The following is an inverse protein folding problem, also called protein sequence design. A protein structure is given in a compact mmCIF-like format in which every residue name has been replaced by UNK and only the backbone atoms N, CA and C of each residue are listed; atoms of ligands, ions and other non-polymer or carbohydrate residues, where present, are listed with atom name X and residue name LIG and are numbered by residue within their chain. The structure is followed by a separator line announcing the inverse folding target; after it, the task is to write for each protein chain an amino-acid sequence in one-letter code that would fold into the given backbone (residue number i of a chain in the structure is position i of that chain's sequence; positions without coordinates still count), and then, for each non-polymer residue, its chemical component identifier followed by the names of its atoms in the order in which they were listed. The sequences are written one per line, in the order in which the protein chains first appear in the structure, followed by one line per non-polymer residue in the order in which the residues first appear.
data_IF_290702004037
#
_entry.id   IF_290702004037
#
_cell.length_a   1.000
_cell.length_b   1.000
_cell.length_c   1.000
_cell.angle_alpha   90.00
_cell.angle_beta   90.00
_cell.angle_gamma   90.00
#
_symmetry.space_group_name_H-M   'P 1'
#
loop_
_entity.id
_entity.type
_entity.pdbx_description
1 polymer ?
#
# COMPACT_ATOMS: atom_id res chain seq x y z
N UNK A 1 24.09 4.96 -17.99
CA UNK A 1 25.18 6.60 -17.76
C UNK A 1 24.73 6.72 -16.38
N UNK A 2 25.08 6.56 -15.28
CA UNK A 2 24.67 6.87 -14.16
C UNK A 2 24.75 8.29 -13.59
N UNK A 3 23.80 9.12 -13.49
CA UNK A 3 23.65 10.08 -12.94
C UNK A 3 24.04 10.38 -10.61
N UNK A 4 24.66 10.38 -10.58
CA UNK A 4 25.13 10.66 -9.12
C UNK A 4 24.30 11.97 -8.51
N UNK A 5 23.41 11.61 -7.63
CA UNK A 5 22.96 12.88 -7.10
C UNK A 5 23.80 13.52 -5.68
N UNK A 6 24.27 14.20 -5.01
CA UNK A 6 24.96 14.55 -4.06
C UNK A 6 24.01 14.53 -2.89
N UNK A 7 24.34 14.16 -1.99
CA UNK A 7 23.31 14.26 -0.57
C UNK A 7 24.17 15.50 0.33
N UNK A 8 23.22 16.37 0.54
CA UNK A 8 23.32 17.54 1.88
C UNK A 8 23.62 17.09 3.11
N UNK A 9 23.72 16.69 3.69
CA UNK A 9 23.35 16.12 5.42
C UNK A 9 23.13 17.66 6.13
N UNK A 10 22.49 17.34 6.87
CA UNK A 10 21.98 17.94 8.17
C UNK A 10 22.59 17.37 9.04
N UNK A 11 22.81 18.60 10.34
CA UNK A 11 24.02 18.45 11.73
C UNK A 11 23.05 18.21 12.42
N UNK A 12 23.75 17.28 13.61
CA UNK A 12 22.77 16.97 14.77
C UNK A 12 22.95 17.96 15.79
N UNK A 13 21.54 17.96 16.56
CA UNK A 13 21.47 18.40 17.70
C UNK A 13 21.13 17.87 18.89
N UNK A 14 21.90 17.51 20.48
CA UNK A 14 21.57 16.74 20.90
C UNK A 14 19.99 16.33 21.89
N UNK A 15 20.11 15.13 22.31
CA UNK A 15 19.22 14.50 23.19
C UNK A 15 18.65 15.43 24.39
N UNK A 16 17.52 15.46 24.72
CA UNK A 16 16.23 15.64 25.88
C UNK A 16 15.38 14.57 26.15
N UNK A 17 15.56 14.15 27.15
CA UNK A 17 14.39 13.22 27.48
C UNK A 17 13.24 13.72 28.40
N UNK A 18 12.26 13.45 27.85
CA UNK A 18 10.81 14.14 28.51
C UNK A 18 9.75 12.61 28.30
N UNK A 19 9.68 11.82 29.16
CA UNK A 19 8.40 10.89 29.57
C UNK A 19 7.00 11.69 29.68
N UNK A 20 6.08 12.05 28.80
CA UNK A 20 4.81 12.19 28.93
C UNK A 20 3.83 11.13 29.17
N UNK A 21 3.00 11.04 30.79
CA UNK A 21 1.74 9.92 30.52
C UNK A 21 1.03 10.61 29.62
N UNK A 22 0.11 9.24 28.71
CA UNK A 22 -0.73 9.44 28.10
C UNK A 22 -2.07 9.62 28.92
N UNK A 23 -3.03 10.85 29.03
CA UNK A 23 -4.40 11.06 29.72
C UNK A 23 -5.30 10.27 28.83
N UNK A 24 -6.45 10.04 29.49
CA UNK A 24 -7.55 9.14 28.75
C UNK A 24 -8.15 10.72 29.21
N UNK A 25 -8.55 11.01 27.45
CA UNK A 25 -9.64 11.79 26.71
C UNK A 25 -10.61 11.18 26.52
N UNK A 26 -12.06 11.32 27.18
CA UNK A 26 -13.40 10.37 26.52
C UNK A 26 -13.50 11.12 25.43
N UNK A 27 -13.86 10.32 24.22
CA UNK A 27 -14.68 10.66 23.39
C UNK A 27 -15.48 11.40 23.28
N UNK A 28 -15.84 12.47 23.61
CA UNK A 28 -17.34 13.11 23.41
C UNK A 28 -17.50 13.32 21.85
N UNK A 29 -19.02 12.99 21.54
CA UNK A 29 -19.65 12.73 20.56
C UNK A 29 -20.21 14.12 19.93
N UNK A 30 -19.58 15.00 19.28
CA UNK A 30 -19.40 16.44 19.19
C UNK A 30 -20.29 16.34 17.62
N UNK A 31 -21.47 15.90 17.83
CA UNK A 31 -22.46 15.62 16.34
C UNK A 31 -23.07 16.77 15.87
N UNK A 32 -21.88 17.98 15.77
CA UNK A 32 -21.94 19.60 15.37
C UNK A 32 -21.65 20.47 14.70
N UNK A 33 -20.31 19.53 13.91
CA UNK A 33 -19.41 20.17 13.00
C UNK A 33 -20.31 20.24 11.64
N UNK A 34 -19.95 21.78 10.94
CA UNK A 34 -20.46 22.10 9.55
C UNK A 34 -20.48 20.73 8.48
N UNK A 35 -21.24 20.29 7.84
CA UNK A 35 -21.42 19.36 6.71
C UNK A 35 -20.69 19.78 5.85
N UNK A 36 -19.12 19.20 5.72
CA UNK A 36 -17.58 18.98 4.95
C UNK A 36 -18.63 18.40 4.27
N UNK A 37 -19.26 18.83 2.80
CA UNK A 37 -19.21 18.23 1.80
C UNK A 37 -18.68 16.82 1.56
N UNK A 38 -18.17 15.68 2.04
CA UNK A 38 -17.02 14.72 1.93
C UNK A 38 -17.22 14.16 0.56
N UNK A 39 -15.98 15.10 -0.09
CA UNK A 39 -16.15 14.93 -1.95
C UNK A 39 -15.66 13.30 -1.82
N UNK A 40 -15.92 12.84 -3.30
CA UNK A 40 -15.38 12.13 -3.50
C UNK A 40 -14.78 12.29 -4.85
N UNK A 41 -13.17 11.70 -4.77
CA UNK A 41 -12.47 11.73 -5.76
C UNK A 41 -12.82 11.10 -7.25
N UNK A 42 -12.44 12.01 -8.32
CA UNK A 42 -12.84 11.03 -9.16
C UNK A 42 -12.17 9.76 -9.38
N UNK A 43 -13.09 8.90 -10.19
CA UNK A 43 -12.22 7.48 -10.10
C UNK A 43 -12.74 6.46 -9.12
N UNK A 44 -12.94 7.33 -7.89
CA UNK A 44 -13.51 6.49 -6.87
C UNK A 44 -14.81 6.20 -6.20
N UNK A 45 -15.10 5.01 -5.63
CA UNK A 45 -16.47 5.02 -5.08
C UNK A 45 -16.46 5.15 -3.95
N UNK A 46 -15.50 6.07 -2.73
CA UNK A 46 -15.24 5.91 -1.11
C UNK A 46 -15.06 7.96 -1.33
N UNK A 47 -15.90 7.51 -0.25
CA UNK A 47 -15.21 9.12 0.63
C UNK A 47 -13.80 9.71 0.64
N UNK A 48 -13.68 10.98 0.54
CA UNK A 48 -12.26 11.49 1.27
C UNK A 48 -12.06 11.09 2.98
N UNK A 49 -12.80 11.26 3.54
CA UNK A 49 -12.78 11.15 4.90
C UNK A 49 -12.72 9.38 5.28
N UNK A 50 -12.92 8.85 4.75
CA UNK A 50 -12.58 7.10 5.02
C UNK A 50 -11.22 6.55 4.60
N UNK A 51 -11.39 7.56 3.30
CA UNK A 51 -9.66 7.15 2.51
C UNK A 51 -8.57 7.58 3.39
N UNK A 52 -8.54 8.71 4.26
CA UNK A 52 -7.77 9.33 4.95
C UNK A 52 -7.61 8.42 6.46
N UNK A 53 -8.66 8.15 7.09
CA UNK A 53 -8.64 7.02 8.01
C UNK A 53 -8.64 5.74 7.90
N UNK A 54 -8.52 5.49 6.95
CA UNK A 54 -7.92 4.41 6.24
C UNK A 54 -6.66 4.05 6.16
N UNK A 55 -6.00 5.22 5.38
CA UNK A 55 -4.26 5.61 6.06
C UNK A 55 -3.93 5.62 7.48
N UNK A 56 -4.43 6.40 7.94
CA UNK A 56 -4.10 6.78 9.54
C UNK A 56 -4.28 5.45 9.92
N UNK A 57 -5.31 4.56 9.89
CA UNK A 57 -5.30 3.52 10.40
C UNK A 57 -4.35 2.18 10.19
N UNK A 58 -4.46 1.93 8.63
CA UNK A 58 -3.16 0.95 8.57
C UNK A 58 -1.68 1.50 8.88
N UNK A 59 -0.96 1.02 9.69
CA UNK A 59 0.21 0.70 9.79
C UNK A 59 1.11 -0.43 9.58
N UNK A 60 1.46 0.24 8.60
CA UNK A 60 2.90 -0.09 7.77
C UNK A 60 3.94 -0.83 8.83
N UNK A 61 4.63 -2.10 8.62
CA UNK A 61 5.43 -2.50 9.43
C UNK A 61 6.29 -1.09 10.16
N UNK A 62 6.22 -1.58 10.81
CA UNK A 62 6.81 -0.19 11.83
C UNK A 62 8.24 0.55 11.39
N UNK A 63 8.25 1.56 10.83
CA UNK A 63 10.02 1.63 9.99
C UNK A 63 10.44 2.10 11.13
N UNK A 64 10.47 2.30 12.95
CA UNK A 64 11.45 2.66 13.47
C UNK A 64 11.78 1.14 14.37
N UNK A 65 11.28 0.14 13.76
CA UNK A 65 11.77 -1.09 13.53
C UNK A 65 12.36 -1.48 12.66
N UNK A 66 13.89 -1.33 12.84
CA UNK A 66 14.55 -1.68 11.42
C UNK A 66 15.00 -3.30 11.49
N UNK A 67 14.24 -3.73 10.77
CA UNK A 67 14.10 -5.38 10.78
C UNK A 67 15.44 -6.16 9.61
N UNK A 68 16.29 -5.36 9.03
CA UNK A 68 17.40 -5.07 8.79
C UNK A 68 18.04 -3.72 8.41
N UNK A 69 19.29 -4.19 9.17
CA UNK A 69 20.43 -2.82 9.09
C UNK A 69 21.51 -2.66 7.86
N UNK A 70 20.89 -1.35 7.38
CA UNK A 70 21.43 -0.77 5.86
C UNK A 70 23.33 -0.33 6.56
N UNK A 71 23.33 -0.23 7.55
CA UNK A 71 24.94 -0.81 8.34
C UNK A 71 25.82 -1.88 7.25
N UNK A 72 25.29 -2.83 7.08
CA UNK A 72 25.88 -3.83 6.67
C UNK A 72 25.45 -4.10 4.89
N UNK A 73 24.09 -4.34 5.12
CA UNK A 73 23.03 -5.11 4.00
C UNK A 73 22.71 -3.51 3.04
N UNK A 74 23.21 -3.51 1.70
CA UNK A 74 22.31 -3.08 0.57
C UNK A 74 20.34 -3.08 0.28
N UNK A 75 20.42 -4.46 0.49
CA UNK A 75 19.11 -4.67 0.50
C UNK A 75 18.53 -5.16 1.91
N UNK A 76 17.62 -4.62 2.08
CA UNK A 76 16.95 -4.79 3.47
C UNK A 76 15.61 -5.37 3.80
N UNK A 77 15.07 -6.00 2.46
CA UNK A 77 14.18 -7.26 1.79
C UNK A 77 14.10 -7.37 0.38
N UNK A 78 12.68 -8.11 0.29
CA UNK A 78 12.30 -8.37 -1.31
C UNK A 78 11.01 -8.16 -1.42
N UNK A 79 10.56 -7.51 -2.49
CA UNK A 79 9.19 -7.37 -2.92
C UNK A 79 8.56 -7.87 -4.12
N UNK A 80 7.57 -8.96 -3.72
CA UNK A 80 7.65 -9.92 -4.95
C UNK A 80 6.41 -9.87 -5.57
N UNK A 81 5.96 -9.82 -6.85
CA UNK A 81 4.69 -10.01 -7.48
C UNK A 81 4.47 -11.76 -8.16
N UNK A 82 3.41 -12.03 -7.59
CA UNK A 82 3.24 -13.43 -8.19
C UNK A 82 1.77 -13.62 -9.01
N UNK A 83 1.34 -14.34 -9.73
CA UNK A 83 0.48 -14.95 -10.44
C UNK A 83 -0.47 -15.69 -9.60
N UNK A 84 -1.75 -15.57 -10.56
CA UNK A 84 -3.00 -16.37 -9.66
C UNK A 84 -2.57 -17.81 -9.10
N UNK A 85 -1.49 -18.55 -9.68
CA UNK A 85 -0.97 -19.86 -9.19
C UNK A 85 0.24 -19.75 -8.46
N UNK A 86 0.50 -18.56 -7.54
CA UNK A 86 1.43 -18.28 -7.01
C UNK A 86 2.63 -18.98 -6.92
N UNK A 87 2.97 -18.49 -8.38
CA UNK A 87 4.48 -18.17 -8.97
C UNK A 87 4.95 -17.29 -9.28
N UNK A 88 6.27 -16.58 -8.62
CA UNK A 88 6.62 -15.43 -8.80
C UNK A 88 6.86 -14.98 -10.44
N UNK A 89 6.21 -13.86 -10.84
CA UNK A 89 6.15 -13.40 -11.48
C UNK A 89 7.62 -12.39 -12.07
N UNK A 90 7.63 -11.22 -10.98
CA UNK A 90 8.54 -10.53 -10.61
C UNK A 90 9.18 -10.26 -8.91
N UNK A 91 10.48 -9.63 -8.70
CA UNK A 91 10.76 -9.25 -7.76
C UNK A 91 12.26 -8.43 -7.68
N UNK A 92 11.89 -7.66 -6.53
CA UNK A 92 12.38 -6.39 -6.65
C UNK A 92 13.16 -6.33 -5.00
N UNK A 93 14.47 -6.07 -5.22
CA UNK A 93 15.21 -5.93 -3.81
C UNK A 93 14.72 -4.48 -3.28
N UNK A 94 14.35 -4.38 -1.94
CA UNK A 94 14.19 -2.99 -1.19
C UNK A 94 15.59 -2.69 -0.82
N UNK A 95 16.03 -1.80 -1.46
CA UNK A 95 17.32 -0.98 -1.24
C UNK A 95 16.79 0.51 -0.05
N UNK A 96 16.07 0.81 0.22
CA UNK A 96 15.10 1.69 1.28
C UNK A 96 14.59 1.01 2.46
N UNK A 97 14.86 1.84 3.71
CA UNK A 97 14.09 1.66 4.80
C UNK A 97 12.61 1.71 4.79
N UNK A 98 11.83 0.25 5.11
CA UNK A 98 10.72 0.28 4.89
C UNK A 98 10.02 -0.02 3.07
N UNK A 99 8.67 -0.76 3.76
CA UNK A 99 8.15 -1.04 2.78
C UNK A 99 7.06 0.22 1.70
N UNK A 100 7.84 1.01 0.68
CA UNK A 100 7.88 1.91 0.36
C UNK A 100 6.33 1.96 -1.07
N UNK A 101 5.14 2.55 -1.27
CA UNK A 101 4.45 2.29 -2.39
C UNK A 101 5.18 1.99 -3.96
N UNK A 102 6.24 2.80 -3.86
CA UNK A 102 6.95 2.73 -5.24
C UNK A 102 7.51 1.45 -5.51
N UNK A 103 7.42 0.34 -4.67
CA UNK A 103 8.35 -0.67 -5.27
C UNK A 103 6.70 -1.38 -5.67
N UNK A 104 5.62 -1.44 -5.47
CA UNK A 104 4.70 -2.14 -6.07
C UNK A 104 4.37 -0.97 -7.17
N UNK A 105 4.05 0.03 -7.18
CA UNK A 105 4.01 0.70 -8.26
C UNK A 105 5.37 0.05 -9.95
N UNK A 106 6.59 -0.15 -9.14
CA UNK A 106 7.60 -0.49 -9.70
C UNK A 106 6.87 -1.97 -10.48
N UNK A 107 6.71 -3.02 -9.92
CA UNK A 107 6.39 -4.26 -9.98
C UNK A 107 5.36 -4.00 -11.16
N UNK A 108 4.09 -3.21 -10.50
CA UNK A 108 3.02 -2.92 -11.44
C UNK A 108 3.72 -2.60 -13.15
N UNK A 109 4.11 -1.40 -12.90
CA UNK A 109 4.89 -0.98 -14.50
C UNK A 109 5.42 -1.76 -15.03
N UNK A 110 6.32 -2.62 -14.86
CA UNK A 110 7.25 -3.59 -14.88
C UNK A 110 6.23 -5.11 -15.96
N UNK A 111 5.29 -5.55 -14.76
CA UNK A 111 4.24 -6.33 -16.02
C UNK A 111 3.33 -5.51 -16.69
N UNK A 112 2.78 -4.79 -17.08
CA UNK A 112 2.01 -3.95 -17.32
C UNK A 112 2.48 -3.66 -18.81
N UNK A 113 3.76 -3.28 -18.82
CA UNK A 113 4.77 -2.74 -20.23
C UNK A 113 4.39 -4.22 -21.30
N UNK A 114 4.90 -5.23 -20.53
CA UNK A 114 5.07 -6.51 -21.42
C UNK A 114 3.51 -6.89 -21.68
N UNK A 115 2.26 -6.68 -21.30
CA UNK A 115 1.42 -7.05 -21.44
C UNK A 115 0.18 -6.11 -22.28
N UNK A 116 -0.71 -6.82 -23.02
CA UNK A 116 -1.58 -6.18 -24.70
C UNK A 116 -2.05 -5.09 -23.69
N UNK A 117 -2.26 -4.00 -24.24
CA UNK A 117 -3.48 -2.63 -23.41
C UNK A 117 -4.71 -3.12 -23.28
N UNK A 118 -5.41 -4.02 -24.22
CA UNK A 118 -6.89 -4.66 -24.12
C UNK A 118 -7.14 -5.15 -23.01
N UNK A 119 -5.95 -5.98 -22.43
CA UNK A 119 -6.17 -7.22 -21.05
C UNK A 119 -6.81 -6.35 -19.97
N UNK A 120 -7.89 -6.69 -19.11
CA UNK A 120 -8.12 -6.28 -17.66
C UNK A 120 -6.95 -6.87 -16.56
N UNK A 121 -6.28 -6.21 -16.06
CA UNK A 121 -4.98 -6.69 -14.46
C UNK A 121 -6.00 -6.78 -13.15
N UNK A 122 -6.20 -7.80 -12.84
CA UNK A 122 -6.57 -7.69 -11.48
C UNK A 122 -5.29 -7.80 -10.33
N UNK A 123 -5.07 -6.98 -9.69
CA UNK A 123 -4.34 -6.90 -8.33
C UNK A 123 -4.68 -7.00 -7.08
N UNK A 124 -4.55 -8.11 -6.32
CA UNK A 124 -4.61 -8.76 -5.09
C UNK A 124 -3.42 -7.82 -4.02
N UNK A 125 -4.09 -6.97 -3.48
CA UNK A 125 -2.54 -6.21 -2.25
C UNK A 125 -3.51 -5.75 -1.13
N UNK A 126 -2.05 -6.02 0.21
CA UNK A 126 -2.96 -5.42 1.15
C UNK A 126 -3.45 -4.09 1.20
N UNK A 127 -3.29 -3.77 0.57
CA UNK A 127 -3.12 -1.64 0.69
C UNK A 127 -3.35 -1.32 -0.72
N UNK A 128 -4.15 -1.73 -1.02
CA UNK A 128 -4.31 -2.05 -2.90
C UNK A 128 -5.48 -0.86 -2.92
N UNK A 129 -6.38 -0.27 -1.93
CA UNK A 129 -7.04 0.56 -1.39
C UNK A 129 -6.30 1.90 -1.28
N UNK A 130 -5.06 1.82 -0.55
CA UNK A 130 -4.24 3.38 -0.54
C UNK A 130 -3.73 3.35 -1.87
N UNK A 131 -3.10 2.56 -2.37
CA UNK A 131 -2.13 2.02 -4.24
C UNK A 131 -3.53 2.49 -4.81
N UNK A 132 -5.20 2.62 -5.03
CA UNK A 132 -5.29 2.72 -5.95
C UNK A 132 -5.69 4.22 -5.71
N UNK A 133 -5.98 4.54 -4.94
CA UNK A 133 -6.18 6.10 -4.81
C UNK A 133 -5.04 7.07 -4.57
N UNK A 134 -3.82 6.65 -4.22
CA UNK A 134 -2.84 7.22 -4.67
C UNK A 134 -2.25 7.84 -6.36
N UNK A 135 -2.73 6.62 -6.99
CA UNK A 135 -2.33 5.77 -8.68
C UNK A 135 -3.40 7.37 -8.71
N UNK A 136 -4.88 7.44 -8.50
CA UNK A 136 -5.70 8.50 -8.96
C UNK A 136 -5.06 10.06 -8.94
N UNK A 137 -4.63 9.96 -7.36
CA UNK A 137 -4.65 11.61 -6.97
C UNK A 137 -3.41 12.03 -7.52
N UNK A 138 -2.32 11.42 -7.39
CA UNK A 138 -1.30 12.11 -8.12
C UNK A 138 -1.03 11.60 -9.58
N UNK A 139 -1.48 11.01 -10.37
CA UNK A 139 -1.65 10.88 -12.03
C UNK A 139 -0.26 10.04 -11.89
N UNK A 140 -0.08 9.27 -12.03
CA UNK A 140 1.24 8.24 -11.36
C UNK A 140 1.46 7.43 -12.63
N UNK A 141 0.69 6.80 -13.43
CA UNK A 141 0.42 6.00 -14.43
C UNK A 141 -0.88 6.03 -15.22
N UNK A 142 -1.23 7.39 -16.12
CA UNK A 142 -2.27 7.59 -16.55
C UNK A 142 -2.88 6.53 -17.83
N UNK A 143 -2.06 6.10 -18.44
CA UNK A 143 -1.87 5.32 -19.84
C UNK A 143 -2.90 3.78 -18.98
N UNK A 144 -2.18 3.11 -17.90
CA UNK A 144 -2.62 1.99 -17.11
C UNK A 144 -3.98 2.15 -16.07
N UNK A 145 -4.37 3.29 -15.73
CA UNK A 145 -5.29 3.16 -14.68
C UNK A 145 -6.42 2.48 -14.80
N UNK A 146 -7.27 2.33 -16.66
CA UNK A 146 -8.24 1.83 -16.78
C UNK A 146 -8.04 0.47 -16.75
N UNK A 147 -6.93 -0.49 -17.31
CA UNK A 147 -6.37 -1.45 -17.40
C UNK A 147 -6.49 -2.46 -15.75
N UNK A 148 -6.18 -1.99 -14.36
CA UNK A 148 -6.02 -2.61 -13.18
C UNK A 148 -7.36 -2.56 -12.42
N UNK A 149 -7.47 -3.58 -12.16
CA UNK A 149 -8.33 -3.99 -10.95
C UNK A 149 -8.09 -3.92 -9.65
N UNK A 150 -8.77 -3.45 -8.82
CA UNK A 150 -7.85 -3.38 -7.33
C UNK A 150 -8.79 -4.01 -6.29
N UNK A 151 -8.49 -5.04 -5.79
CA UNK A 151 -8.71 -5.50 -4.32
C UNK A 151 -7.39 -6.37 -3.55
N UNK A 152 -8.32 -6.24 -1.89
CA UNK A 152 -7.17 -6.53 -1.48
C UNK A 152 -7.56 -7.90 -0.64
N UNK A 153 -6.50 -9.07 -0.13
CA UNK A 153 -6.80 -10.08 0.35
C UNK A 153 -7.68 -10.42 0.89
N UNK A 154 -8.41 -11.35 1.64
CA UNK A 154 -9.16 -11.69 1.96
C UNK A 154 -9.14 -11.61 3.51
N UNK A 155 -8.25 -12.16 4.03
CA UNK A 155 -7.85 -11.48 5.71
C UNK A 155 -7.29 -10.29 5.88
N UNK A 156 -6.80 -9.52 4.72
CA UNK A 156 -6.50 -8.37 5.05
C UNK A 156 -7.53 -7.24 4.80
N UNK A 157 -8.80 -7.40 4.09
CA UNK A 157 -9.92 -7.01 3.72
C UNK A 157 -10.45 -6.13 5.56
N UNK A 158 -10.52 -6.82 6.17
CA UNK A 158 -11.69 -7.11 7.43
C UNK A 158 -10.42 -6.13 8.36
N UNK A 159 -9.00 -5.76 7.94
CA UNK A 159 -8.35 -4.67 8.48
C UNK A 159 -8.53 -3.58 7.93
N UNK A 160 -9.33 -3.28 7.35
CA UNK A 160 -9.77 -2.05 6.06
C UNK A 160 -11.30 -1.29 6.89
N UNK A 161 -11.41 -0.17 6.70
CA UNK A 161 -12.49 0.43 6.76
C UNK A 161 -14.03 -0.51 6.06
N UNK A 162 -14.96 -0.40 7.04
CA UNK A 162 -15.88 -1.22 6.50
C UNK A 162 -16.64 -0.71 4.98
N UNK A 163 -16.37 0.37 4.44
CA UNK A 163 -16.82 0.75 2.85
C UNK A 163 -15.84 0.04 1.97
N UNK A 164 -14.18 -0.24 1.88
CA UNK A 164 -13.57 -1.08 1.57
C UNK A 164 -13.72 -2.06 1.87
N UNK A 165 -13.89 -2.72 2.63
CA UNK A 165 -14.18 -4.08 2.59
C UNK A 165 -15.99 -4.58 1.87
N UNK A 166 -16.85 -3.13 1.27
CA UNK A 166 -17.61 -3.50 -0.11
C UNK A 166 -17.00 -3.37 -0.93
N UNK A 167 -16.30 -2.56 -1.45
CA UNK A 167 -15.46 -2.07 -2.77
C UNK A 167 -14.14 -3.25 -3.54
N UNK A 168 -13.67 -3.22 -2.45
CA UNK A 168 -12.25 -4.09 -2.62
C UNK A 168 -11.65 -5.46 -1.86
N UNK A 169 -13.34 -5.62 -1.66
CA UNK A 169 -13.09 -7.30 -0.66
C UNK A 169 -13.77 -8.37 -1.94
N UNK A 170 -12.51 -9.60 -2.56
CA UNK A 170 -12.66 -10.61 -3.24
C UNK A 170 -13.80 -10.96 -3.65
N UNK A 171 -14.38 -11.57 -2.52
CA UNK A 171 -15.56 -12.40 -1.92
C UNK A 171 -16.69 -11.75 -2.51
N UNK A 172 -16.69 -10.55 -2.62
CA UNK A 172 -17.61 -9.28 -3.17
C UNK A 172 -17.72 -9.00 -4.63
N UNK A 173 -17.11 -9.95 -5.27
CA UNK A 173 -16.68 -9.51 -7.08
C UNK A 173 -16.32 -10.63 -7.81
N UNK A 174 -16.85 -10.94 -8.22
CA UNK A 174 -17.20 -12.30 -9.48
C UNK A 174 -16.27 -11.94 -10.30
N UNK A 175 -14.60 -10.96 -10.69
CA UNK A 175 -14.17 -10.56 -10.98
C UNK A 175 -12.72 -11.68 -10.62
N UNK A 176 -12.64 -11.50 -9.29
CA UNK A 176 -11.56 -12.51 -8.41
C UNK A 176 -11.92 -14.13 -8.20
N UNK A 177 -13.18 -14.60 -8.87
CA UNK A 177 -13.12 -15.97 -8.47
C UNK A 177 -12.99 -16.25 -6.89
N UNK A 178 -12.17 -17.63 -7.12
CA UNK A 178 -11.93 -18.15 -5.59
C UNK A 178 -10.31 -17.28 -4.75
N UNK A 179 -9.80 -16.28 -5.63
CA UNK A 179 -8.31 -16.09 -5.44
C UNK A 179 -8.51 -15.36 -3.65
N UNK A 180 -8.03 -15.86 -2.78
CA UNK A 180 -7.77 -15.34 -1.49
C UNK A 180 -6.91 -14.23 -1.42
N UNK A 181 -6.15 -14.05 -2.21
CA UNK A 181 -4.98 -13.03 -2.32
C UNK A 181 -3.46 -12.93 -1.64
N UNK A 182 -3.45 -14.36 -0.88
CA UNK A 182 -2.27 -14.83 -0.23
C UNK A 182 -1.23 -15.23 -0.79
N UNK A 183 -0.54 -15.24 -1.54
CA UNK A 183 0.13 -15.89 -2.65
C UNK A 183 1.66 -15.59 -2.25
N UNK A 184 1.70 -14.54 -1.86
CA UNK A 184 3.20 -13.63 -1.02
C UNK A 184 3.10 -14.77 -0.08
N UNK A 185 2.14 -14.85 1.09
CA UNK A 185 2.49 -14.98 2.46
C UNK A 185 3.01 -16.44 2.11
N UNK A 186 2.59 -17.51 1.10
CA UNK A 186 2.65 -18.86 0.42
C UNK A 186 4.06 -18.84 0.21
N UNK A 187 4.22 -18.24 -0.48
CA UNK A 187 5.71 -18.19 -1.19
C UNK A 187 6.73 -17.62 0.12
N UNK A 188 6.46 -16.75 0.44
CA UNK A 188 7.92 -16.37 1.97
C UNK A 188 7.43 -17.68 2.67
N UNK A 189 6.28 -18.26 3.26
CA UNK A 189 6.53 -19.62 3.96
C UNK A 189 7.42 -20.63 3.68
N UNK A 190 7.27 -20.82 2.29
CA UNK A 190 8.21 -21.94 1.51
C UNK A 190 9.85 -21.59 1.42
N UNK A 191 10.16 -20.32 1.72
CA UNK A 191 11.35 -19.67 1.09
C UNK A 191 12.05 -19.47 3.44
N UNK A 192 11.61 -19.86 3.83
CA UNK A 192 12.05 -19.74 5.30
C UNK A 192 12.47 -21.30 6.16
#
# INVERSE_FOLDING_TARGET
MAARINEVQPTKSPAGAGRKQKADESVEDDRNGPCNDDAIEPGMNIPNSILDTCGDSFIAADSDCIKASTQHFDDTGLMAMLCWHDIPICIANMCTAGEKQFYAFALILALLKDLPKDWTVGLLYDIACQIHHSLLKWNIMPEWTGQIEFGVSVFHAYSHQWTFQLWYHPQKSEKWGLSDGEGCERFWSELR
#
